data_IF_842973782071
#
_entry.id   IF_842973782071
#
_cell.length_a   1.000
_cell.length_b   1.000
_cell.length_c   1.000
_cell.angle_alpha   90.00
_cell.angle_beta   90.00
_cell.angle_gamma   90.00
#
_symmetry.space_group_name_H-M   'P 1'
#
loop_
_entity.id
_entity.type
_entity.pdbx_description
1 polymer ?
#
# COMPACT_ATOMS: atom_id res chain seq x y z
N UNK A 1 6.31 -16.06 -8.72
CA UNK A 1 7.86 -16.81 -8.46
C UNK A 1 8.22 -17.30 -9.99
N UNK A 2 7.56 -17.62 -10.95
CA UNK A 2 7.91 -18.37 -12.43
C UNK A 2 8.80 -16.96 -13.01
N UNK A 3 8.25 -15.67 -12.59
CA UNK A 3 9.08 -14.74 -13.18
C UNK A 3 10.26 -14.26 -12.56
N UNK A 4 10.75 -14.49 -11.56
CA UNK A 4 11.81 -13.89 -11.18
C UNK A 4 13.02 -15.15 -11.26
N UNK A 5 12.18 -16.81 -11.13
CA UNK A 5 13.02 -18.02 -11.43
C UNK A 5 13.70 -17.62 -13.27
N UNK A 6 13.21 -16.93 -14.21
CA UNK A 6 13.38 -17.00 -14.94
C UNK A 6 14.09 -15.66 -16.01
N UNK A 7 13.98 -14.68 -14.56
CA UNK A 7 15.34 -13.65 -14.81
C UNK A 7 16.72 -13.98 -13.99
N UNK A 8 16.29 -14.99 -13.37
CA UNK A 8 17.82 -15.60 -12.75
C UNK A 8 18.40 -16.15 -13.75
N UNK A 9 17.18 -17.20 -14.21
CA UNK A 9 18.12 -18.33 -15.43
C UNK A 9 18.92 -17.59 -16.44
N UNK A 10 18.16 -16.06 -17.03
CA UNK A 10 18.56 -15.52 -18.77
C UNK A 10 19.52 -14.71 -17.45
N UNK A 11 19.83 -14.21 -16.81
CA UNK A 11 21.08 -13.58 -16.44
C UNK A 11 22.19 -14.14 -15.92
N UNK A 12 21.82 -15.31 -15.09
CA UNK A 12 23.09 -16.86 -14.88
C UNK A 12 23.44 -17.34 -16.18
N UNK A 13 22.78 -17.44 -17.25
CA UNK A 13 23.51 -17.80 -18.79
C UNK A 13 23.72 -16.60 -19.64
N UNK A 14 23.14 -15.54 -19.44
CA UNK A 14 24.14 -14.66 -20.14
C UNK A 14 25.11 -14.03 -19.54
N UNK A 15 25.53 -13.89 -18.34
CA UNK A 15 26.37 -13.47 -17.46
C UNK A 15 27.88 -14.78 -17.42
N UNK A 16 27.53 -15.79 -17.54
CA UNK A 16 28.36 -16.42 -18.20
C UNK A 16 29.26 -16.35 -19.64
N UNK A 17 28.61 -15.51 -20.60
CA UNK A 17 29.04 -16.12 -22.04
C UNK A 17 30.16 -15.48 -22.23
N UNK A 18 30.13 -14.49 -21.24
CA UNK A 18 31.73 -13.75 -21.21
C UNK A 18 32.90 -14.86 -20.85
N UNK A 19 32.48 -16.01 -19.77
CA UNK A 19 33.45 -16.76 -19.10
C UNK A 19 34.28 -17.82 -20.86
N UNK A 20 33.71 -17.68 -21.44
CA UNK A 20 34.22 -18.53 -23.02
C UNK A 20 35.74 -17.99 -22.96
N UNK A 21 36.69 -19.33 -23.47
CA UNK A 21 37.99 -18.53 -23.47
C UNK A 21 38.21 -17.98 -24.95
N UNK A 22 37.25 -17.49 -25.43
CA UNK A 22 37.72 -16.64 -26.56
C UNK A 22 37.14 -15.24 -26.75
N UNK A 23 37.00 -14.86 -25.02
CA UNK A 23 36.98 -13.34 -25.04
C UNK A 23 37.50 -12.54 -23.86
N UNK A 24 38.60 -12.26 -24.08
CA UNK A 24 39.88 -11.50 -23.35
C UNK A 24 39.56 -10.54 -22.37
N UNK A 25 38.30 -10.18 -22.24
CA UNK A 25 37.49 -9.23 -21.30
C UNK A 25 36.56 -9.81 -20.34
N UNK A 26 37.13 -10.88 -20.13
CA UNK A 26 36.64 -11.58 -18.93
C UNK A 26 37.72 -11.57 -17.22
N UNK A 27 37.03 -10.52 -16.50
CA UNK A 27 37.06 -10.86 -14.77
C UNK A 27 35.96 -11.12 -14.81
N UNK A 28 35.58 -12.32 -13.46
CA UNK A 28 34.92 -12.81 -13.09
C UNK A 28 33.52 -12.00 -12.10
N UNK A 29 33.75 -10.91 -12.01
CA UNK A 29 33.56 -9.88 -11.14
C UNK A 29 31.83 -9.15 -12.57
N UNK A 30 33.04 -8.89 -13.96
CA UNK A 30 32.32 -8.06 -14.97
C UNK A 30 31.22 -9.22 -15.31
N UNK A 31 31.34 -10.35 -15.20
CA UNK A 31 30.13 -11.32 -15.29
C UNK A 31 29.04 -11.30 -14.44
N UNK A 32 29.52 -10.74 -13.02
CA UNK A 32 28.52 -10.95 -11.99
C UNK A 32 27.45 -9.70 -12.00
N UNK A 33 28.34 -8.37 -12.68
CA UNK A 33 27.47 -7.28 -12.61
C UNK A 33 26.91 -7.62 -14.46
N UNK A 34 26.94 -8.10 -15.00
CA UNK A 34 26.27 -7.74 -16.53
C UNK A 34 24.96 -8.98 -15.92
N UNK A 35 25.27 -10.32 -15.13
CA UNK A 35 23.64 -11.36 -14.85
C UNK A 35 22.82 -10.74 -13.85
N UNK A 36 23.85 -9.94 -12.94
CA UNK A 36 22.72 -8.69 -12.16
C UNK A 36 21.67 -8.17 -13.01
N UNK A 37 22.47 -7.15 -13.72
CA UNK A 37 21.89 -6.35 -14.44
C UNK A 37 20.61 -7.07 -15.23
N UNK A 38 21.29 -7.86 -16.03
CA UNK A 38 20.09 -8.39 -16.83
C UNK A 38 18.96 -9.31 -16.49
N UNK A 39 19.31 -9.90 -15.30
CA UNK A 39 18.33 -10.38 -14.33
C UNK A 39 17.32 -8.99 -13.82
N UNK A 40 17.85 -8.01 -13.52
CA UNK A 40 17.25 -6.94 -12.90
C UNK A 40 16.45 -6.77 -14.00
N UNK A 41 16.86 -6.83 -15.47
CA UNK A 41 15.88 -5.86 -16.72
C UNK A 41 14.89 -6.84 -16.87
N UNK A 42 15.07 -7.84 -16.89
CA UNK A 42 13.88 -8.98 -17.41
C UNK A 42 13.32 -9.36 -16.71
N UNK A 43 13.79 -9.01 -15.34
CA UNK A 43 12.37 -9.52 -14.43
C UNK A 43 11.92 -7.91 -14.33
N UNK A 44 12.10 -7.00 -14.46
CA UNK A 44 11.48 -5.52 -14.81
C UNK A 44 10.30 -5.64 -15.77
N UNK A 45 10.84 -6.44 -17.04
CA UNK A 45 10.28 -6.43 -17.85
C UNK A 45 8.75 -7.25 -17.85
N UNK A 46 8.97 -8.48 -17.46
CA UNK A 46 8.16 -9.57 -17.07
C UNK A 46 7.03 -8.93 -15.70
N UNK A 47 7.76 -8.06 -14.72
CA UNK A 47 6.63 -7.46 -13.73
C UNK A 47 6.21 -5.93 -14.44
N UNK A 48 6.44 -5.66 -15.74
CA UNK A 48 5.99 -4.81 -16.32
C UNK A 48 4.29 -5.47 -17.22
N UNK A 49 5.10 -6.03 -17.85
CA UNK A 49 3.88 -7.15 -18.74
C UNK A 49 3.03 -7.79 -17.49
N UNK A 50 2.99 -8.38 -16.74
CA UNK A 50 1.83 -8.95 -15.36
C UNK A 50 1.30 -7.47 -14.66
N UNK A 51 1.50 -6.51 -14.30
CA UNK A 51 1.31 -5.11 -14.40
C UNK A 51 -0.10 -4.75 -15.02
N UNK A 52 0.58 -5.20 -16.69
CA UNK A 52 -0.29 -4.49 -17.52
C UNK A 52 -2.08 -5.32 -17.52
N UNK A 53 -1.30 -6.54 -17.20
CA UNK A 53 -2.54 -7.42 -17.48
C UNK A 53 -3.46 -7.57 -16.13
N UNK A 54 -2.74 -6.97 -14.71
CA UNK A 54 -3.41 -7.23 -13.35
C UNK A 54 -4.16 -5.85 -13.19
N UNK A 55 -3.64 -4.64 -13.64
CA UNK A 55 -4.22 -3.30 -13.21
C UNK A 55 -5.43 -3.18 -13.45
N UNK A 56 -5.86 -3.47 -15.06
CA UNK A 56 -7.22 -3.67 -15.71
C UNK A 56 -8.32 -3.90 -14.78
N UNK A 57 -7.64 -5.26 -14.13
CA UNK A 57 -8.63 -6.24 -13.28
C UNK A 57 -9.11 -5.62 -11.97
N UNK A 58 -8.01 -4.90 -11.27
CA UNK A 58 -8.35 -4.36 -10.23
C UNK A 58 -9.36 -2.74 -10.39
N UNK A 59 -8.74 -1.73 -11.93
CA UNK A 59 -9.54 -0.63 -11.86
C UNK A 59 -11.29 -1.18 -11.96
N UNK A 60 -11.51 -2.80 -12.77
CA UNK A 60 -12.47 -3.18 -12.94
C UNK A 60 -13.35 -3.70 -11.59
N UNK A 61 -12.52 -3.90 -10.64
CA UNK A 61 -13.25 -5.41 -9.76
C UNK A 61 -13.80 -2.96 -8.41
N UNK A 62 -12.57 -2.17 -8.57
CA UNK A 62 -12.81 -0.68 -8.60
C UNK A 62 -14.11 0.25 -8.99
N UNK A 63 -14.23 0.03 -10.39
CA UNK A 63 -15.90 0.53 -10.85
C UNK A 63 -17.15 -0.91 -10.23
N UNK A 64 -16.15 -1.98 -10.46
CA UNK A 64 -18.33 -2.59 -9.45
C UNK A 64 -18.16 -2.37 -8.19
N UNK A 65 -16.67 -1.95 -6.79
CA UNK A 65 -17.44 -1.89 -5.49
C UNK A 65 -17.96 -0.05 -5.65
N UNK A 66 -17.72 1.24 -6.83
CA UNK A 66 -18.22 2.05 -6.44
C UNK A 66 -19.89 1.70 -7.11
N UNK A 67 -20.19 0.84 -7.80
CA UNK A 67 -21.69 0.52 -8.10
C UNK A 67 -22.52 -0.24 -7.51
N UNK A 68 -21.60 -0.70 -6.31
CA UNK A 68 -22.26 -1.69 -5.10
C UNK A 68 -22.26 -3.13 -5.67
N UNK A 69 -21.86 -3.20 -6.75
CA UNK A 69 -21.63 -4.81 -7.03
C UNK A 69 -20.37 -5.46 -6.70
N UNK A 70 -21.14 -5.80 -5.32
CA UNK A 70 -19.93 -6.52 -4.62
C UNK A 70 -19.41 -7.77 -5.51
N UNK A 71 -20.27 -8.49 -5.28
CA UNK A 71 -20.29 -10.11 -6.05
C UNK A 71 -18.92 -9.78 -7.13
N UNK A 72 -19.59 -9.36 -7.85
CA UNK A 72 -18.81 -9.33 -9.28
C UNK A 72 -17.37 -8.55 -9.26
N UNK A 73 -17.29 -7.62 -8.07
CA UNK A 73 -15.96 -6.76 -7.70
C UNK A 73 -14.90 -8.05 -7.33
N UNK A 74 -15.68 -9.08 -6.76
CA UNK A 74 -14.61 -10.33 -5.79
C UNK A 74 -14.37 -11.37 -6.98
N UNK A 75 -15.33 -11.90 -7.82
CA UNK A 75 -15.42 -12.45 -8.72
C UNK A 75 -14.19 -12.16 -10.12
N UNK A 76 -14.24 -10.81 -10.15
CA UNK A 76 -12.73 -10.21 -10.64
C UNK A 76 -11.72 -10.15 -10.48
N UNK A 77 -11.46 -10.05 -8.38
CA UNK A 77 -10.53 -10.08 -8.11
C UNK A 77 -9.48 -11.47 -7.95
N UNK A 78 -10.93 -12.17 -7.88
CA UNK A 78 -10.56 -14.04 -7.93
C UNK A 78 -10.06 -14.28 -9.10
N UNK A 79 -10.45 -13.52 -10.51
CA UNK A 79 -9.73 -14.30 -10.97
C UNK A 79 -8.42 -13.82 -11.86
N UNK A 80 -7.77 -12.63 -10.99
CA UNK A 80 -6.45 -12.37 -10.56
C UNK A 80 -5.74 -13.23 -10.31
N UNK A 81 -6.18 -14.38 -9.34
CA UNK A 81 -5.37 -15.51 -8.42
C UNK A 81 -4.25 -16.00 -9.59
N UNK A 82 -4.96 -16.04 -11.20
CA UNK A 82 -4.27 -16.74 -11.57
C UNK A 82 -3.01 -16.10 -11.73
N UNK A 83 -2.53 -15.23 -11.54
CA UNK A 83 -1.15 -14.26 -11.52
C UNK A 83 -0.34 -15.10 -10.26
N UNK A 84 -1.11 -15.09 -9.01
CA UNK A 84 -0.08 -15.47 -7.95
C UNK A 84 1.18 -16.55 -8.34
N UNK A 85 1.22 -17.44 -8.94
CA UNK A 85 2.51 -18.19 -9.77
C UNK A 85 3.37 -17.54 -10.76
N UNK A 86 2.92 -16.48 -11.44
CA UNK A 86 3.68 -15.16 -12.05
C UNK A 86 4.62 -14.31 -11.40
N UNK A 87 3.86 -13.40 -10.66
CA UNK A 87 4.02 -12.77 -10.19
C UNK A 87 4.30 -12.45 -8.63
N UNK A 88 5.60 -12.28 -7.49
CA UNK A 88 5.77 -13.01 -6.64
C UNK A 88 4.66 -11.14 -6.05
N UNK A 89 4.30 -11.23 -4.80
CA UNK A 89 3.21 -10.40 -3.83
C UNK A 89 1.69 -10.12 -4.61
N UNK A 90 1.45 -10.91 -5.67
CA UNK A 90 0.03 -10.38 -6.32
C UNK A 90 -1.03 -10.81 -5.77
N UNK A 91 -0.48 -12.03 -4.95
CA UNK A 91 -2.13 -12.48 -4.13
C UNK A 91 -2.26 -11.81 -2.89
N UNK A 92 -1.30 -11.21 -2.08
CA UNK A 92 -1.15 -10.69 -1.03
C UNK A 92 -2.10 -8.78 -1.37
N UNK A 93 -2.03 -8.51 -2.48
CA UNK A 93 -2.76 -7.21 -3.63
C UNK A 93 -3.84 -7.50 -3.52
N UNK A 94 -4.11 -8.93 -4.14
CA UNK A 94 -5.52 -9.31 -4.27
C UNK A 94 -6.07 -9.40 -3.09
N UNK A 95 -6.00 -10.01 -2.29
CA UNK A 95 -6.47 -10.02 -0.74
C UNK A 95 -6.67 -8.70 -0.16
N UNK A 96 -5.46 -7.89 -0.07
CA UNK A 96 -5.81 -6.11 -0.40
C UNK A 96 -7.26 -5.82 -0.63
N UNK A 97 -7.44 -6.36 -2.12
CA UNK A 97 -9.01 -5.74 -2.12
C UNK A 97 -10.02 -6.11 -1.73
N UNK A 98 -10.00 -7.40 -2.00
CA UNK A 98 -11.22 -8.21 -1.28
C UNK A 98 -11.71 -8.04 0.05
N UNK A 99 -10.37 -7.85 1.00
CA UNK A 99 -10.66 -7.35 2.18
C UNK A 99 -11.55 -5.68 2.48
N UNK A 100 -10.93 -4.78 1.23
CA UNK A 100 -11.32 -3.67 0.96
C UNK A 100 -12.54 -3.54 0.53
N UNK A 101 -13.40 -4.49 -0.29
CA UNK A 101 -14.73 -4.98 -0.64
C UNK A 101 -15.79 -5.55 0.54
N UNK A 102 -15.36 -6.49 1.52
CA UNK A 102 -15.63 -6.94 2.37
C UNK A 102 -16.12 -5.12 3.64
N UNK A 103 -14.40 -4.79 3.82
CA UNK A 103 -14.71 -3.74 4.70
C UNK A 103 -15.92 -2.62 4.00
N UNK A 104 -15.88 -2.48 3.06
CA UNK A 104 -17.36 -1.26 2.19
C UNK A 104 -18.39 -2.10 2.51
N UNK A 105 -18.40 -3.18 2.62
CA UNK A 105 -19.98 -4.25 3.05
C UNK A 105 -20.38 -3.92 4.17
N UNK A 106 -19.31 -3.59 5.30
CA UNK A 106 -19.28 -3.61 6.54
C UNK A 106 -19.22 -4.99 7.45
N UNK A 107 -18.99 -6.01 6.15
CA UNK A 107 -18.44 -7.50 6.91
C UNK A 107 -17.06 -7.58 6.81
N UNK A 108 -16.38 -6.82 8.71
CA UNK A 108 -15.62 -6.62 9.20
C UNK A 108 -14.63 -8.19 9.38
N UNK A 109 -15.00 -8.77 9.85
CA UNK A 109 -14.95 -10.00 10.47
C UNK A 109 -14.12 -10.57 8.85
N UNK A 110 -14.60 -10.98 7.94
CA UNK A 110 -14.40 -11.57 6.51
C UNK A 110 -12.87 -9.88 6.29
N UNK A 111 -13.13 -8.86 6.17
CA UNK A 111 -12.53 -8.04 5.76
C UNK A 111 -11.15 -7.90 6.32
N UNK A 112 -11.10 -8.40 8.07
CA UNK A 112 -10.16 -9.08 9.13
C UNK A 112 -9.72 -9.84 8.49
N UNK A 113 -9.78 -10.77 7.85
CA UNK A 113 -8.82 -12.13 7.64
C UNK A 113 -8.34 -12.07 6.07
N UNK A 114 -8.66 -11.38 5.79
CA UNK A 114 -8.35 -11.14 4.03
C UNK A 114 -7.03 -9.89 4.47
N UNK A 115 -7.00 -8.95 5.30
CA UNK A 115 -6.43 -8.01 5.19
C UNK A 115 -5.35 -8.85 5.74
N UNK A 116 -5.34 -9.96 7.00
CA UNK A 116 -4.06 -10.92 7.43
C UNK A 116 -3.23 -11.41 6.24
N UNK A 117 -3.93 -11.49 5.04
CA UNK A 117 -3.15 -12.44 3.61
C UNK A 117 -2.56 -11.20 3.18
N UNK A 118 -3.08 -10.14 3.53
CA UNK A 118 -2.61 -8.47 2.40
C UNK A 118 -1.30 -8.04 2.31
N UNK A 119 -0.88 -7.89 1.48
CA UNK A 119 0.68 -7.01 1.31
C UNK A 119 0.60 -5.82 1.97
N UNK A 120 1.83 -5.29 2.45
CA UNK A 120 1.71 -3.50 3.41
C UNK A 120 1.83 -3.02 2.05
N UNK A 121 1.68 -3.08 1.07
CA UNK A 121 2.01 -1.90 -0.17
C UNK A 121 0.86 -1.67 -0.43
N UNK A 122 -0.48 -1.62 -0.05
CA UNK A 122 -2.00 -0.84 0.17
C UNK A 122 -1.40 -0.15 1.18
N UNK A 123 -1.18 0.96 1.50
CA UNK A 123 -1.35 1.99 2.49
C UNK A 123 -2.77 1.74 3.02
N UNK A 124 -4.13 2.28 2.23
CA UNK A 124 -5.38 2.33 1.86
C UNK A 124 -6.12 1.39 2.96
N UNK A 125 -5.77 0.24 2.22
CA UNK A 125 -6.19 -0.96 2.79
C UNK A 125 -5.39 -1.50 4.11
N UNK A 126 -4.49 -0.83 4.82
CA UNK A 126 -3.59 -1.27 5.94
C UNK A 126 -4.40 -0.16 6.73
N UNK A 127 -4.45 1.31 6.56
CA UNK A 127 -5.28 1.81 7.13
C UNK A 127 -6.68 1.42 7.74
N UNK A 128 -7.50 0.94 7.20
CA UNK A 128 -8.86 -0.18 7.35
C UNK A 128 -8.23 -1.48 8.32
N UNK A 129 -7.40 -1.77 7.78
CA UNK A 129 -7.28 -2.96 8.71
C UNK A 129 -6.80 -2.59 10.55
N UNK A 130 -5.70 -1.59 10.05
CA UNK A 130 -5.31 -0.90 11.15
C UNK A 130 -6.26 -0.09 12.46
N UNK A 131 -7.50 -0.12 11.80
CA UNK A 131 -8.27 0.85 12.29
C UNK A 131 -9.50 -0.80 12.99
N UNK A 132 -9.67 -1.92 12.15
CA UNK A 132 -10.13 -3.13 12.82
C UNK A 132 -9.86 -3.61 13.58
N UNK A 133 -8.41 -3.62 14.02
CA UNK A 133 -7.79 -4.01 15.24
C UNK A 133 -7.92 -3.28 16.38
N UNK A 134 -8.04 -1.97 16.13
CA UNK A 134 -8.32 -0.83 17.15
C UNK A 134 -9.93 -1.06 17.93
N UNK A 135 -10.85 -1.17 16.33
CA UNK A 135 -12.18 -1.64 16.60
C UNK A 135 -12.31 -3.25 17.69
N UNK A 136 -11.66 -4.07 17.29
CA UNK A 136 -11.46 -5.80 18.07
C UNK A 136 -10.55 -5.79 18.82
N UNK A 137 -10.47 -4.62 19.42
CA UNK A 137 -9.54 -4.30 20.87
C UNK A 137 -7.74 -5.04 20.71
N UNK A 138 -7.74 -4.67 19.56
CA UNK A 138 -6.02 -5.35 19.16
C UNK A 138 -5.00 -4.01 19.10
N UNK A 139 -4.39 -3.75 20.24
CA UNK A 139 -4.00 -2.68 20.43
C UNK A 139 -2.32 -3.07 19.93
N UNK A 140 -1.85 -4.40 20.24
CA UNK A 140 -0.30 -4.52 20.34
C UNK A 140 -0.55 -4.71 17.99
N UNK A 141 -1.30 -6.03 18.01
CA UNK A 141 -1.16 -6.07 16.38
C UNK A 141 -1.34 -5.04 15.79
N UNK A 142 -2.36 -4.02 16.04
CA UNK A 142 -2.37 -2.45 15.10
C UNK A 142 -0.91 -1.69 15.55
N UNK A 143 -0.18 -1.36 16.45
CA UNK A 143 1.14 -0.96 16.42
C UNK A 143 2.77 -2.01 15.74
N UNK A 144 2.24 -2.77 15.90
CA UNK A 144 3.33 -3.80 14.44
C UNK A 144 2.72 -4.10 13.51
N UNK A 145 1.39 -3.59 12.94
CA UNK A 145 1.09 -3.66 12.08
C UNK A 145 1.58 -2.00 11.10
N UNK A 146 1.33 -0.84 11.66
CA UNK A 146 1.39 0.30 11.45
C UNK A 146 2.94 0.26 11.24
N UNK A 147 3.83 -0.38 11.98
CA UNK A 147 5.32 -0.39 11.90
C UNK A 147 5.90 -0.94 10.46
N UNK A 148 5.07 -2.38 10.48
CA UNK A 148 5.45 -3.00 9.14
C UNK A 148 4.95 -2.56 7.46
N UNK A 149 3.61 -1.21 8.19
CA UNK A 149 3.21 -0.54 6.67
C UNK A 149 4.08 0.85 6.62
N UNK A 150 4.80 1.19 7.66
CA UNK A 150 5.36 2.20 7.70
C UNK A 150 7.21 1.89 6.72
N UNK A 151 7.32 0.98 7.08
CA UNK A 151 8.65 0.09 6.34
C UNK A 151 8.08 0.11 4.64
N UNK A 152 7.09 -0.02 4.35
CA UNK A 152 7.16 -0.13 2.89
C UNK A 152 6.56 1.12 2.58
N UNK A 153 6.01 1.73 3.14
CA UNK A 153 5.14 3.28 2.74
C UNK A 153 5.81 4.65 3.65
N UNK A 154 7.16 4.60 3.45
CA UNK A 154 7.67 5.91 4.29
C UNK A 154 7.30 6.87 3.89
N UNK A 155 6.76 7.27 2.96
CA UNK A 155 6.80 8.67 2.02
C UNK A 155 4.91 9.33 2.34
N UNK A 156 3.92 8.41 3.29
CA UNK A 156 2.48 8.54 2.99
C UNK A 156 2.43 9.21 4.26
N UNK A 157 2.24 10.64 4.22
CA UNK A 157 1.95 11.05 5.46
C UNK A 157 0.83 10.80 6.30
N UNK A 158 -0.31 10.35 5.74
CA UNK A 158 -1.30 10.10 6.46
C UNK A 158 -1.07 8.72 6.93
N UNK A 159 -0.80 7.84 6.72
CA UNK A 159 0.20 6.30 7.23
C UNK A 159 0.55 6.74 8.83
N UNK A 160 1.57 7.57 9.00
CA UNK A 160 2.17 8.30 10.16
C UNK A 160 0.49 9.25 10.61
N UNK A 161 0.57 10.10 10.15
CA UNK A 161 -0.57 10.30 11.21
C UNK A 161 -1.57 9.84 11.82
N UNK A 162 -2.24 8.96 10.63
CA UNK A 162 -3.53 7.60 11.14
C UNK A 162 -3.04 6.62 12.53
N UNK A 163 -1.44 6.51 12.48
CA UNK A 163 -1.01 5.49 13.44
C UNK A 163 -0.94 6.14 14.63
N UNK A 164 -0.26 7.83 14.86
CA UNK A 164 -0.38 8.57 15.87
C UNK A 164 -2.07 8.99 16.34
N UNK A 165 -3.44 8.94 15.31
CA UNK A 165 -4.32 9.11 15.77
C UNK A 165 -4.97 7.87 16.55
N UNK A 166 -4.48 6.55 15.88
CA UNK A 166 -4.81 5.11 16.57
C UNK A 166 -4.49 4.89 17.81
N UNK A 167 -3.23 5.92 18.15
CA UNK A 167 -2.61 5.46 19.66
C UNK A 167 -3.22 6.73 20.93
N UNK A 168 -3.53 7.87 20.16
CA UNK A 168 -4.33 8.56 21.12
C UNK A 168 -5.70 7.98 21.31
N UNK A 169 -6.25 7.41 20.36
CA UNK A 169 -7.74 6.62 20.59
C UNK A 169 -7.62 5.62 21.71
N UNK A 170 -6.46 5.18 22.03
CA UNK A 170 -5.93 4.42 23.12
C UNK A 170 -5.13 4.61 24.28
N UNK A 171 -5.65 5.96 24.53
CA UNK A 171 -4.80 6.72 25.23
C UNK A 171 -3.26 6.72 25.37
N UNK A 172 -2.67 6.13 24.47
CA UNK A 172 -1.17 6.24 24.23
C UNK A 172 -0.20 7.51 23.64
N UNK A 173 -0.80 8.82 24.58
CA UNK A 173 -0.54 9.64 23.83
C UNK A 173 0.72 9.99 23.38
N UNK A 174 1.66 9.63 24.74
CA UNK A 174 3.20 9.80 24.17
C UNK A 174 4.21 9.16 23.37
N UNK A 175 3.67 7.98 23.04
CA UNK A 175 3.76 6.81 22.12
C UNK A 175 3.18 7.67 20.36
N UNK A 176 1.96 8.27 20.63
CA UNK A 176 1.56 8.98 19.31
C UNK A 176 2.30 10.14 18.87
N UNK A 177 3.04 11.45 20.15
CA UNK A 177 3.74 12.46 19.45
C UNK A 177 4.97 11.66 19.32
N UNK A 178 5.64 10.87 19.48
CA UNK A 178 6.84 9.94 19.53
C UNK A 178 6.85 9.54 17.67
N UNK A 179 5.54 9.13 17.20
CA UNK A 179 5.32 9.18 15.99
C UNK A 179 5.15 9.45 14.92
N UNK A 180 4.87 11.26 15.57
CA UNK A 180 4.61 12.41 15.26
C UNK A 180 5.93 13.12 15.02
N UNK A 181 7.20 12.98 15.42
CA UNK A 181 8.35 13.31 15.84
C UNK A 181 9.26 12.39 14.73
N UNK A 182 8.81 11.06 14.90
CA UNK A 182 9.94 10.44 13.61
C UNK A 182 9.44 10.53 12.64
N UNK A 183 7.91 10.80 12.29
CA UNK A 183 7.18 10.99 10.56
C UNK A 183 8.39 12.81 10.67
N UNK A 184 7.95 13.65 10.92
CA UNK A 184 8.73 15.27 11.28
C UNK A 184 10.27 14.56 10.05
N UNK A 185 10.88 13.92 11.16
CA UNK A 185 12.56 13.69 11.04
C UNK A 185 12.68 12.96 9.52
N UNK A 186 11.68 12.22 8.80
CA UNK A 186 11.44 11.41 7.90
C UNK A 186 11.32 11.83 6.87
N UNK A 187 9.86 12.72 6.86
CA UNK A 187 9.18 13.27 5.36
C UNK A 187 9.98 14.73 5.32
N UNK A 188 10.21 15.59 6.44
CA UNK A 188 10.28 17.11 6.49
C UNK A 188 9.44 17.41 7.05
N UNK A 189 9.62 19.00 6.92
CA UNK A 189 8.32 19.69 7.96
C UNK A 189 6.54 19.10 6.90
N UNK A 190 5.97 18.77 7.31
CA UNK A 190 4.47 18.51 7.19
C UNK A 190 3.69 19.33 8.03
N UNK A 191 3.16 20.51 7.23
CA UNK A 191 1.95 21.19 7.88
C UNK A 191 0.87 20.53 8.46
N UNK A 192 0.13 19.20 8.27
CA UNK A 192 -1.02 18.75 8.71
C UNK A 192 -0.34 17.89 9.99
N UNK A 193 1.27 17.46 9.81
CA UNK A 193 1.89 16.57 10.58
C UNK A 193 2.64 17.51 12.05
N UNK A 194 2.36 18.70 11.36
CA UNK A 194 2.66 19.53 12.50
C UNK A 194 1.93 20.14 13.51
N UNK A 195 0.33 20.31 12.75
CA UNK A 195 -0.82 20.92 13.29
C UNK A 195 -1.18 19.38 14.84
N UNK A 196 -1.02 18.44 14.06
CA UNK A 196 -1.12 17.39 14.85
C UNK A 196 -0.41 16.86 15.97
N UNK A 197 0.81 17.38 15.52
CA UNK A 197 1.98 17.07 17.05
C UNK A 197 1.71 18.21 18.08
N UNK A 198 1.93 19.88 17.41
CA UNK A 198 1.29 20.62 18.50
C UNK A 198 -0.31 20.41 18.82
N UNK A 199 -1.52 19.61 18.37
CA UNK A 199 -2.43 19.57 19.31
C UNK A 199 -1.93 18.39 20.40
N UNK A 200 -1.40 17.10 20.09
CA UNK A 200 -0.90 16.13 20.79
C UNK A 200 -0.26 16.98 22.23
N UNK A 201 0.40 18.07 21.99
CA UNK A 201 1.41 18.70 22.75
C UNK A 201 0.63 19.33 24.18
N UNK A 202 -0.63 20.15 23.35
CA UNK A 202 -1.07 21.26 24.04
C UNK A 202 -2.12 20.50 24.95
N UNK A 203 -2.40 19.02 24.91
CA UNK A 203 -3.24 18.48 25.66
C UNK A 203 -4.91 18.57 24.36
N UNK A 204 -4.60 18.77 23.22
CA UNK A 204 -5.82 18.91 22.35
C UNK A 204 -5.99 17.44 21.95
N UNK A 205 -7.09 17.19 20.67
CA UNK A 205 -7.45 16.04 20.21
C UNK A 205 -6.60 16.36 18.53
N UNK A 206 -5.97 15.39 17.52
CA UNK A 206 -5.83 15.39 16.59
C UNK A 206 -6.80 15.88 15.89
N UNK A 207 -6.52 16.58 14.50
CA UNK A 207 -7.72 16.89 12.98
C UNK A 207 -7.08 15.78 11.92
N UNK A 208 -7.81 15.23 11.71
CA UNK A 208 -7.70 14.53 10.47
C UNK A 208 -8.55 15.18 9.25
N UNK A 209 -9.37 16.30 9.37
CA UNK A 209 -10.27 16.82 8.15
C UNK A 209 -9.23 17.12 7.14
N UNK A 210 -7.86 17.26 7.29
CA UNK A 210 -7.42 17.89 6.08
C UNK A 210 -6.85 16.47 5.15
N UNK A 211 -6.57 15.44 5.59
CA UNK A 211 -6.77 14.22 4.68
C UNK A 211 -7.73 14.19 3.76
N UNK A 212 -9.02 14.92 4.06
CA UNK A 212 -10.06 14.39 3.30
C UNK A 212 -10.35 13.09 3.26
N UNK A 213 -10.82 13.21 2.18
CA UNK A 213 -11.50 11.93 1.02
C UNK A 213 -10.21 10.85 1.46
N UNK A 214 -9.06 10.94 1.39
CA UNK A 214 -8.82 9.43 1.49
C UNK A 214 -8.73 8.94 3.25
N UNK A 215 -9.10 9.98 4.32
CA UNK A 215 -9.18 9.29 5.68
C UNK A 215 -10.80 8.75 6.15
N UNK A 216 -11.80 10.03 5.08
CA UNK A 216 -13.10 9.66 5.04
C UNK A 216 -13.37 9.02 4.60
N UNK A 217 -13.24 8.57 3.21
CA UNK A 217 -13.21 7.50 2.24
C UNK A 217 -13.42 5.70 3.22
N UNK A 218 -12.68 6.06 4.87
CA UNK A 218 -12.05 4.91 5.25
C UNK A 218 -13.45 4.64 6.02
N UNK A 219 -14.23 5.69 6.32
CA UNK A 219 -15.57 5.47 7.16
C UNK A 219 -14.83 5.32 9.17
N UNK A 220 -13.71 5.72 9.16
CA UNK A 220 -12.66 5.60 10.17
C UNK A 220 -13.35 6.45 11.14
N UNK A 221 -14.22 8.13 10.69
CA UNK A 221 -14.69 8.85 11.23
C UNK A 221 -15.56 9.43 10.46
N UNK A 222 -16.97 9.87 10.98
CA UNK A 222 -17.72 10.36 10.00
C UNK A 222 -17.66 11.65 9.38
N UNK A 223 -18.10 11.73 8.15
CA UNK A 223 -16.97 13.01 7.06
C UNK A 223 -18.13 14.18 7.53
N UNK A 224 -17.53 15.61 7.95
CA UNK A 224 -18.53 16.39 8.30
C UNK A 224 -19.84 17.01 6.64
N UNK A 225 -20.49 17.20 7.60
CA UNK A 225 -21.78 17.58 6.58
C UNK A 225 -21.05 18.30 5.44
N UNK A 226 -20.64 19.27 5.30
CA UNK A 226 -20.00 20.61 4.02
C UNK A 226 -19.05 19.37 2.97
N UNK A 227 -18.45 18.12 3.37
CA UNK A 227 -18.33 17.20 2.61
C UNK A 227 -19.36 15.81 2.24
N UNK A 228 -20.11 15.72 2.77
CA UNK A 228 -21.01 15.10 2.62
C UNK A 228 -21.90 15.32 1.25
N UNK A 229 -22.25 16.63 1.25
CA UNK A 229 -22.60 17.83 -0.32
C UNK A 229 -22.01 17.73 -0.92
N UNK A 230 -20.59 17.70 -1.26
CA UNK A 230 -19.65 17.35 -2.15
C UNK A 230 -20.05 16.84 -3.00
N UNK A 231 -20.79 16.68 -4.54
CA UNK A 231 -20.54 15.99 -5.61
C UNK A 231 -19.45 15.26 -6.02
N UNK A 232 -19.42 13.76 -6.77
CA UNK A 232 -17.91 13.08 -6.89
C UNK A 232 -17.08 14.39 -7.74
N UNK A 233 -17.84 15.28 -8.81
CA UNK A 233 -17.95 16.46 -10.05
C UNK A 233 -16.98 17.30 -9.58
N UNK A 234 -16.70 17.52 -8.10
CA UNK A 234 -16.68 18.91 -7.66
C UNK A 234 -14.81 19.07 -8.16
N UNK A 235 -14.47 20.26 -8.31
CA UNK A 235 -13.01 20.66 -9.01
C UNK A 235 -12.08 20.58 -7.87
N UNK A 236 -12.54 20.13 -6.71
CA UNK A 236 -11.09 19.41 -5.65
C UNK A 236 -11.65 18.10 -5.37
N UNK A 237 -12.32 17.37 -6.07
CA UNK A 237 -12.57 15.78 -5.67
C UNK A 237 -11.22 15.61 -6.62
N UNK A 238 -10.18 15.39 -6.09
CA UNK A 238 -9.08 14.32 -6.36
C UNK A 238 -8.78 12.94 -5.94
N UNK A 239 -10.01 12.10 -6.53
CA UNK A 239 -10.00 10.85 -6.58
C UNK A 239 -8.95 10.33 -7.07
N UNK A 240 -8.42 9.18 -6.73
CA UNK A 240 -7.14 8.51 -7.13
C UNK A 240 -6.39 8.70 -8.25
N UNK A 241 -6.17 9.56 -8.79
CA UNK A 241 -5.09 9.89 -9.69
C UNK A 241 -3.28 10.16 -8.98
N UNK A 242 -2.81 9.28 -8.54
CA UNK A 242 -1.49 8.39 -8.34
C UNK A 242 -0.88 9.61 -9.55
N UNK A 243 -0.42 10.35 -9.06
CA UNK A 243 0.79 11.46 -9.39
C UNK A 243 1.51 10.50 -10.71
N UNK A 244 1.33 10.54 -11.72
CA UNK A 244 2.54 10.18 -12.80
C UNK A 244 3.48 10.49 -12.08
N UNK A 245 4.58 9.76 -12.12
CA UNK A 245 6.37 9.71 -12.00
C UNK A 245 6.16 10.57 -13.46
N UNK A 246 6.27 12.26 -13.16
CA UNK A 246 6.88 12.64 -14.15
C UNK A 246 8.62 12.06 -14.56
N UNK A 247 8.90 11.46 -15.44
CA UNK A 247 10.31 11.03 -15.89
C UNK A 247 11.08 11.40 -15.78
#
# INVERSE_FOLDING_TARGET
>A
MISLLIALGIGFFIGMLPSLPFIDLYHWGVGLVISSGISVFTFAKLSQKVNKEFAPLLEKANSFMQSQKWRQAIDVLESGRVFKNRMFLVEGQIEAQIGMVYYFQGKESEAYEHFKLATPRNWFAMLAYSYLMLKFKKPDEMIEQFELTLKVNKKEVIVWNAYAFCLDKISKRDEAIEVLNRAIKKLGENPETQANLNALQNGRKMNMKPFGEMWYGLKIERAPKQMAQRSPNHPGYRGFKQKKRMR
#
